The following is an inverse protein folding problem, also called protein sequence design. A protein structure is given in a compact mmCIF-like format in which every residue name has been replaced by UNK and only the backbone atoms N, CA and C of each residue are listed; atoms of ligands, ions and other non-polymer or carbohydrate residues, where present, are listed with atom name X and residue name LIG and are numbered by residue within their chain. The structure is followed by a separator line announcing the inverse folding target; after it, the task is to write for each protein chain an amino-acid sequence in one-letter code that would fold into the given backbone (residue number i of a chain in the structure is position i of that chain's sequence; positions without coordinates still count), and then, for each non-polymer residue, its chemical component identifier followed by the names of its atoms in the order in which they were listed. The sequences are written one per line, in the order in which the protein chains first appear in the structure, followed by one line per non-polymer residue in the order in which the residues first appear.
data_IF_476565604425
#
_entry.id   IF_476565604425
#
_cell.length_a   1.000
_cell.length_b   1.000
_cell.length_c   1.000
_cell.angle_alpha   90.00
_cell.angle_beta   90.00
_cell.angle_gamma   90.00
#
_symmetry.space_group_name_H-M   'P 1'
#
loop_
_entity.id
_entity.type
_entity.pdbx_description
1 polymer ?
#
# COMPACT_ATOMS: atom_id res chain seq x y z
N UNK A 1 -14.16 30.12 -2.78
CA UNK A 1 -14.01 28.63 -3.16
C UNK A 1 -12.32 28.14 -3.06
N UNK A 2 -11.76 27.57 -1.86
CA UNK A 2 -10.37 27.54 -1.95
C UNK A 2 -10.04 26.10 -2.25
N UNK A 3 -9.24 25.32 -3.14
CA UNK A 3 -8.94 24.48 -3.61
C UNK A 3 -7.20 24.31 -2.82
N UNK A 4 -6.91 23.68 -1.63
CA UNK A 4 -6.10 22.95 -1.67
C UNK A 4 -5.83 22.20 -2.33
N UNK A 5 -4.92 22.71 -3.48
CA UNK A 5 -3.64 21.78 -4.14
C UNK A 5 -2.84 21.00 -3.56
N UNK A 6 -3.14 19.61 -2.38
CA UNK A 6 -1.95 19.12 -1.99
C UNK A 6 -1.34 18.64 -2.89
N UNK A 7 -0.02 19.30 -3.58
CA UNK A 7 1.00 19.40 -4.22
C UNK A 7 1.72 17.69 -3.46
N UNK A 8 2.17 16.59 -3.78
CA UNK A 8 2.74 15.62 -3.58
C UNK A 8 3.53 15.47 -2.55
N UNK A 9 2.81 14.50 -1.43
CA UNK A 9 3.48 14.31 -0.29
C UNK A 9 4.97 13.20 -0.76
N UNK A 10 5.68 13.08 -1.60
CA UNK A 10 6.74 12.64 -1.77
C UNK A 10 7.70 12.97 -3.44
N UNK A 11 8.71 13.44 -2.42
CA UNK A 11 9.51 13.67 -3.47
C UNK A 11 10.50 13.01 -4.25
N UNK A 12 9.80 11.55 -4.54
CA UNK A 12 10.75 10.28 -4.96
C UNK A 12 9.71 10.03 -5.60
N UNK A 13 9.37 10.22 -7.13
CA UNK A 13 8.82 8.48 -7.98
C UNK A 13 9.73 7.84 -8.06
N UNK A 14 9.47 6.30 -8.35
CA UNK A 14 9.89 5.46 -9.13
C UNK A 14 9.38 5.12 -10.09
N UNK A 15 9.91 4.63 -11.08
CA UNK A 15 9.68 4.06 -12.25
C UNK A 15 10.08 2.96 -12.57
N UNK A 16 10.12 1.68 -12.68
CA UNK A 16 10.44 0.51 -12.60
C UNK A 16 10.50 0.36 -13.79
N UNK A 17 11.77 0.17 -14.62
CA UNK A 17 11.81 0.24 -16.67
C UNK A 17 12.28 -1.09 -16.68
N UNK A 18 12.84 -2.61 -15.89
CA UNK A 18 12.62 -3.42 -15.81
C UNK A 18 13.40 -4.37 -14.57
N UNK A 19 12.53 -5.18 -14.12
CA UNK A 19 13.05 -5.77 -12.30
C UNK A 19 12.16 -7.20 -12.79
N UNK A 20 13.45 -8.19 -12.17
CA UNK A 20 13.01 -9.68 -12.04
C UNK A 20 12.23 -9.77 -10.52
N UNK A 21 12.56 -8.81 -9.36
CA UNK A 21 11.63 -8.73 -7.94
C UNK A 21 11.75 -7.70 -7.85
N UNK A 22 10.79 -6.90 -7.13
CA UNK A 22 9.78 -5.70 -6.62
C UNK A 22 9.52 -6.13 -5.10
N UNK A 23 10.66 -5.20 -4.28
CA UNK A 23 9.88 -5.14 -2.95
C UNK A 23 10.16 -3.61 -2.61
N UNK A 24 8.65 -3.43 -1.60
CA UNK A 24 8.12 -2.14 -1.73
C UNK A 24 8.25 -2.11 -0.39
N UNK A 25 8.59 -1.28 0.38
CA UNK A 25 8.37 -0.98 1.84
C UNK A 25 7.94 0.59 2.17
N UNK A 26 6.73 0.36 3.26
CA UNK A 26 6.56 1.66 3.89
C UNK A 26 6.37 1.83 5.23
N UNK A 27 6.99 2.61 6.38
CA UNK A 27 7.08 2.10 7.67
C UNK A 27 6.64 3.33 8.24
N UNK A 28 5.93 3.44 9.15
CA UNK A 28 5.01 3.99 10.42
C UNK A 28 5.32 3.42 11.88
N UNK A 29 5.34 4.92 12.36
CA UNK A 29 5.76 4.51 14.03
C UNK A 29 4.47 4.97 14.93
N UNK A 30 3.92 3.66 15.41
CA UNK A 30 2.79 3.54 16.33
C UNK A 30 2.81 5.25 17.05
N UNK A 31 3.41 5.51 17.84
CA UNK A 31 3.89 6.86 18.15
C UNK A 31 2.97 7.89 17.27
N UNK A 32 3.70 7.87 15.99
CA UNK A 32 2.99 9.02 14.97
C UNK A 32 1.38 9.63 15.08
N UNK A 33 1.16 7.64 15.31
CA UNK A 33 -0.52 7.65 14.79
C UNK A 33 -1.78 7.93 16.08
N UNK A 34 -2.73 8.27 15.64
CA UNK A 34 -3.90 8.25 16.89
C UNK A 34 -3.82 6.96 17.33
N UNK A 35 -4.23 6.79 18.53
CA UNK A 35 -4.49 5.41 19.12
C UNK A 35 -5.91 5.36 18.99
N UNK A 36 -6.46 4.02 19.23
CA UNK A 36 -7.55 3.30 19.39
C UNK A 36 -7.95 3.87 18.00
N UNK A 37 -7.29 3.48 17.07
CA UNK A 37 -7.51 3.63 15.75
C UNK A 37 -7.48 2.91 14.51
N UNK A 38 -8.39 2.12 14.13
CA UNK A 38 -8.00 1.20 12.42
C UNK A 38 -7.09 2.11 11.73
N UNK A 39 -5.95 2.03 10.94
CA UNK A 39 -5.20 2.37 9.80
C UNK A 39 -5.28 1.13 8.62
N UNK A 40 -5.09 1.90 7.39
CA UNK A 40 -5.19 1.00 6.18
C UNK A 40 -4.21 1.63 5.19
N UNK A 41 -3.27 0.41 4.77
CA UNK A 41 -2.22 1.11 3.79
C UNK A 41 -2.24 1.04 2.51
N UNK A 42 -2.32 2.04 1.73
CA UNK A 42 -2.49 1.68 0.60
C UNK A 42 -1.15 2.66 -0.38
N UNK A 43 -1.46 1.58 -1.43
CA UNK A 43 0.23 1.77 -2.59
C UNK A 43 -0.89 2.80 -3.58
N UNK A 44 -0.20 3.52 -3.81
CA UNK A 44 -0.49 4.98 -4.32
C UNK A 44 0.46 4.40 -6.07
N UNK A 45 -0.38 4.14 -6.89
CA UNK A 45 1.02 3.91 -8.25
C UNK A 45 0.27 4.05 -9.37
N UNK A 46 1.05 4.25 -10.74
CA UNK A 46 0.78 4.26 -11.96
C UNK A 46 0.93 3.38 -12.96
N UNK A 47 0.71 3.44 -13.68
CA UNK A 47 0.96 2.17 -15.11
C UNK A 47 1.74 2.80 -16.19
N UNK A 48 2.45 2.32 -16.95
CA UNK A 48 2.82 3.27 -18.24
C UNK A 48 2.43 2.70 -18.94
N UNK A 49 2.07 3.02 -19.98
CA UNK A 49 1.49 3.09 -21.69
C UNK A 49 2.30 1.89 -22.20
N UNK A 50 2.92 1.13 -21.62
CA UNK A 50 3.49 -0.52 -21.60
C UNK A 50 4.22 -0.62 -20.90
N UNK A 51 3.21 -1.75 -20.02
CA UNK A 51 3.56 -2.64 -18.96
C UNK A 51 3.30 -4.07 -18.91
N UNK A 52 3.89 -5.03 -18.09
CA UNK A 52 4.06 -6.00 -18.54
C UNK A 52 4.51 -7.16 -16.84
N UNK A 53 3.78 -8.20 -16.43
CA UNK A 53 3.98 -8.84 -15.22
C UNK A 53 3.13 -8.05 -13.81
N UNK A 54 2.21 -7.56 -14.02
CA UNK A 54 2.22 -6.75 -13.04
C UNK A 54 0.45 -6.75 -12.35
N UNK A 55 0.07 -8.42 -12.76
CA UNK A 55 -0.93 -8.98 -12.70
C UNK A 55 -0.81 -9.09 -10.90
N UNK A 56 -0.57 -9.62 -9.93
CA UNK A 56 -0.27 -9.86 -8.76
C UNK A 56 0.86 -9.62 -8.08
N UNK A 57 0.85 -9.48 -6.87
CA UNK A 57 1.82 -8.66 -5.71
C UNK A 57 1.28 -9.47 -4.56
N UNK A 58 2.16 -9.74 -3.36
CA UNK A 58 2.02 -9.80 -1.77
C UNK A 58 2.30 -8.83 -1.40
N UNK A 59 1.10 -8.73 -0.61
CA UNK A 59 1.18 -7.37 0.37
C UNK A 59 1.07 -7.61 1.87
N UNK A 60 2.35 -7.66 2.17
CA UNK A 60 2.23 -7.61 3.73
C UNK A 60 2.27 -6.21 4.91
N UNK A 61 1.45 -6.45 6.13
CA UNK A 61 1.62 -6.04 7.16
C UNK A 61 1.98 -6.41 8.20
N UNK A 62 3.21 -5.95 8.98
CA UNK A 62 3.65 -6.51 10.13
C UNK A 62 3.81 -5.19 11.08
N UNK A 63 3.79 -5.45 12.50
CA UNK A 63 4.73 -4.84 13.51
C UNK A 63 6.23 -5.14 13.30
N UNK A 64 7.17 -4.17 13.23
CA UNK A 64 8.42 -4.42 13.52
C UNK A 64 8.17 -4.45 15.28
N UNK A 65 9.37 -5.87 15.82
CA UNK A 65 9.82 -5.28 17.15
C UNK A 65 11.47 -5.40 17.05
N UNK A 66 12.03 -4.70 18.07
CA UNK A 66 13.62 -4.66 17.99
C UNK A 66 14.24 -6.37 18.41
N UNK A 67 13.33 -6.46 19.28
CA UNK A 67 13.72 -8.26 19.53
C UNK A 67 12.91 -9.17 18.87
N UNK A 68 13.50 -9.80 17.20
CA UNK A 68 13.28 -10.59 16.10
C UNK A 68 13.17 -11.95 16.79
N UNK A 69 11.52 -11.98 16.62
CA UNK A 69 10.76 -13.16 17.35
C UNK A 69 9.58 -12.99 17.58
N UNK A 70 8.61 -12.52 16.57
CA UNK A 70 7.28 -13.05 16.50
C UNK A 70 6.92 -12.77 15.40
N UNK A 71 5.93 -13.83 14.49
CA UNK A 71 5.09 -13.94 13.80
C UNK A 71 3.89 -13.19 13.85
N UNK A 72 3.65 -12.88 15.19
CA UNK A 72 1.85 -12.88 15.60
C UNK A 72 2.03 -11.17 15.44
N UNK A 73 0.92 -10.73 14.18
CA UNK A 73 0.37 -9.86 13.72
C UNK A 73 0.77 -9.41 12.45
N UNK A 74 1.22 -10.74 11.39
CA UNK A 74 1.65 -10.34 10.34
C UNK A 74 0.42 -11.00 9.27
N UNK A 75 0.28 -9.76 9.00
CA UNK A 75 -1.45 -9.85 7.87
C UNK A 75 -1.02 -10.01 6.31
N UNK A 76 -0.97 -11.00 5.04
CA UNK A 76 -0.26 -11.27 4.01
C UNK A 76 -1.67 -11.50 3.27
N UNK A 77 -1.91 -10.37 2.02
CA UNK A 77 -3.28 -10.70 1.04
C UNK A 77 -2.00 -10.85 -0.45
N UNK A 78 -3.03 -11.23 -1.35
CA UNK A 78 -2.83 -11.46 -2.58
C UNK A 78 -3.41 -10.18 -2.62
N UNK A 79 -2.52 -9.10 -3.81
CA UNK A 79 -3.47 -7.96 -4.65
C UNK A 79 -3.28 -7.66 -5.77
N UNK A 80 -4.29 -7.43 -6.24
CA UNK A 80 -4.27 -7.07 -8.03
C UNK A 80 -3.60 -5.60 -8.45
N UNK A 81 -2.81 -5.74 -9.41
CA UNK A 81 -2.52 -4.00 -9.47
C UNK A 81 -2.60 -3.53 -11.03
N UNK A 82 -3.29 -4.63 -11.66
CA UNK A 82 -4.49 -4.21 -12.75
C UNK A 82 -5.71 -3.93 -12.64
N UNK A 83 -6.31 -2.77 -12.88
CA UNK A 83 -7.82 -3.05 -13.05
C UNK A 83 -8.45 -3.93 -13.65
N UNK A 84 -9.76 -4.30 -13.22
CA UNK A 84 -10.26 -5.73 -13.66
C UNK A 84 -10.34 -5.71 -15.00
N UNK A 85 -9.87 -6.59 -15.66
CA UNK A 85 -10.37 -6.90 -17.39
C UNK A 85 -12.23 -6.97 -17.36
N UNK A 86 -13.00 -7.26 -16.51
CA UNK A 86 -14.59 -7.09 -16.36
C UNK A 86 -14.71 -6.46 -15.56
N UNK A 87 -15.80 -6.06 -15.46
CA UNK A 87 -16.86 -5.49 -14.29
C UNK A 87 -17.45 -6.87 -13.68
N UNK A 88 -17.50 -6.59 -12.16
CA UNK A 88 -17.43 -7.51 -11.64
C UNK A 88 -17.05 -8.88 -10.53
N UNK A 89 -15.90 -8.64 -11.48
CA UNK A 89 -14.43 -9.95 -10.57
C UNK A 89 -14.78 -9.17 -9.04
N UNK A 90 -14.91 -10.43 -7.87
CA UNK A 90 -14.38 -10.61 -6.79
C UNK A 90 -12.29 -9.93 -6.57
N UNK A 91 -11.88 -9.77 -7.57
CA UNK A 91 -10.66 -8.91 -7.32
C UNK A 91 -10.53 -7.79 -6.16
N UNK A 92 -9.22 -7.40 -5.95
CA UNK A 92 -9.24 -6.42 -5.12
C UNK A 92 -9.33 -5.01 -6.15
N UNK A 93 -9.85 -4.22 -5.11
CA UNK A 93 -10.57 -3.14 -6.47
C UNK A 93 -9.30 -2.26 -6.64
N UNK A 94 -8.63 -2.41 -7.56
CA UNK A 94 -7.88 -0.81 -7.81
C UNK A 94 -8.49 0.26 -8.27
N UNK A 95 -8.73 1.43 -6.93
CA UNK A 95 -9.23 2.03 -7.64
C UNK A 95 -8.62 3.66 -7.93
N UNK A 96 -9.21 4.27 -9.39
CA UNK A 96 -8.65 5.42 -10.02
C UNK A 96 -9.47 6.55 -9.35
N UNK A 97 -8.25 7.64 -9.13
CA UNK A 97 -8.57 9.02 -8.02
C UNK A 97 -8.93 9.90 -9.59
N UNK A 98 -9.25 11.26 -8.80
CA UNK A 98 -9.13 12.45 -9.81
C UNK A 98 -8.15 12.61 -10.32
N UNK A 99 -6.62 12.61 -9.53
CA UNK A 99 -5.29 12.53 -10.38
C UNK A 99 -4.67 11.95 -11.34
N UNK A 100 -5.43 11.04 -11.67
CA UNK A 100 -5.23 9.83 -12.35
C UNK A 100 -4.41 8.62 -11.79
N UNK A 101 -4.00 8.97 -10.23
CA UNK A 101 -3.29 7.87 -10.11
C UNK A 101 -4.34 6.86 -9.38
N UNK A 102 -3.52 5.09 -9.09
CA UNK A 102 -4.01 4.27 -8.75
C UNK A 102 -4.07 4.14 -7.43
N UNK A 103 -5.08 3.52 -6.61
CA UNK A 103 -4.92 3.11 -5.05
C UNK A 103 -5.23 1.50 -5.46
N UNK A 104 -4.55 0.58 -4.36
CA UNK A 104 -5.00 -0.79 -3.90
C UNK A 104 -4.72 -0.91 -2.19
N UNK A 105 -5.38 -1.21 -1.49
CA UNK A 105 -5.69 -1.45 -0.01
C UNK A 105 -4.32 -2.99 -0.11
N UNK A 106 -3.38 -2.83 1.00
CA UNK A 106 -2.68 -3.15 1.24
C UNK A 106 -2.93 -3.97 2.41
N UNK A 107 -3.85 -4.02 3.03
CA UNK A 107 -4.16 -4.01 4.30
C UNK A 107 -4.82 -3.03 5.62
N UNK A 108 -4.64 -3.66 6.54
CA UNK A 108 -5.07 -2.74 8.03
C UNK A 108 -4.58 -3.29 9.38
N UNK A 109 -4.22 -2.41 9.84
CA UNK A 109 -3.75 -2.38 11.35
C UNK A 109 -4.52 -1.89 12.61
N UNK A 110 -4.65 -2.29 13.70
CA UNK A 110 -5.11 -1.15 14.80
C UNK A 110 -3.98 -0.86 15.85
N UNK A 111 -4.15 0.35 16.23
CA UNK A 111 -3.45 1.48 16.75
C UNK A 111 -3.31 1.23 18.11
N UNK A 112 -3.36 0.12 18.78
CA UNK A 112 -3.25 0.15 20.28
C UNK A 112 -2.79 1.42 21.52
N UNK A 113 -3.69 1.60 22.42
CA UNK A 113 -3.20 2.64 23.40
C UNK A 113 -1.57 2.87 23.62
N UNK A 114 -0.83 3.49 24.02
CA UNK A 114 0.44 3.06 24.38
C UNK A 114 1.43 2.28 23.45
N UNK A 115 1.12 1.61 22.09
CA UNK A 115 1.86 1.19 20.97
C UNK A 115 2.72 2.30 20.22
N UNK A 116 4.11 1.88 20.81
CA UNK A 116 5.14 2.30 20.18
C UNK A 116 5.91 1.54 18.81
N UNK A 117 5.25 0.42 18.49
CA UNK A 117 6.26 -0.38 17.88
C UNK A 117 5.95 0.18 16.21
N UNK A 118 7.08 -0.26 15.45
CA UNK A 118 6.72 0.81 14.14
C UNK A 118 6.11 -0.26 13.20
N UNK A 119 5.05 -0.27 12.36
CA UNK A 119 4.21 -0.91 11.08
C UNK A 119 4.96 -0.68 10.20
N UNK A 120 5.23 -2.17 9.66
CA UNK A 120 5.86 -1.98 7.68
C UNK A 120 4.68 -2.41 7.43
N UNK A 121 4.43 -1.53 6.25
CA UNK A 121 3.68 -2.28 4.71
C UNK A 121 4.95 -2.45 3.97
N UNK A 122 4.51 -3.86 3.04
CA UNK A 122 5.78 -4.66 1.96
C UNK A 122 4.53 -5.20 1.05
N UNK A 123 5.03 -4.47 -0.29
CA UNK A 123 4.50 -5.30 -1.16
C UNK A 123 5.54 -6.15 -2.14
N UNK A 124 5.35 -7.07 -2.24
CA UNK A 124 6.42 -7.98 -2.54
C UNK A 124 5.83 -8.64 -3.82
N UNK A 125 6.79 -9.06 -5.24
CA UNK A 125 6.75 -9.89 -6.33
C UNK A 125 8.26 -10.65 -6.83
N UNK A 126 8.20 -11.64 -6.80
CA UNK A 126 9.82 -12.25 -6.87
C UNK A 126 9.84 -13.14 -8.04
N UNK A 127 8.46 -13.80 -8.52
CA UNK A 127 7.91 -14.69 -9.11
C UNK A 127 7.74 -14.60 -10.98
N UNK A 128 8.10 -12.93 -11.37
CA UNK A 128 7.49 -12.68 -12.81
C UNK A 128 8.79 -11.39 -13.31
N UNK A 129 8.96 -11.25 -14.55
CA UNK A 129 9.55 -10.46 -14.81
C UNK A 129 8.75 -8.89 -14.73
N UNK A 130 8.88 -7.56 -14.35
CA UNK A 130 8.16 -6.61 -14.05
C UNK A 130 8.75 -5.39 -14.61
N UNK A 131 7.38 -4.17 -15.90
CA UNK A 131 7.80 -3.38 -16.46
C UNK A 131 6.77 -2.33 -15.85
N UNK A 132 7.38 -1.06 -15.95
CA UNK A 132 6.23 0.06 -16.47
C UNK A 132 5.00 0.35 -15.08
N UNK A 133 5.49 -0.39 -14.10
CA UNK A 133 4.54 0.56 -12.35
C UNK A 133 5.77 1.49 -12.03
N UNK A 134 4.93 2.49 -12.08
CA UNK A 134 5.31 4.09 -11.93
C UNK A 134 4.77 4.14 -10.10
N UNK A 135 5.58 3.88 -9.06
CA UNK A 135 5.13 4.52 -7.83
C UNK A 135 5.12 5.81 -6.86
N UNK A 136 4.09 6.15 -6.64
CA UNK A 136 4.07 7.60 -5.56
C UNK A 136 4.53 7.14 -4.24
N UNK A 137 4.28 6.04 -3.77
CA UNK A 137 4.51 5.71 -2.21
C UNK A 137 3.69 4.70 -1.37
N UNK A 138 3.29 4.56 -0.35
CA UNK A 138 2.69 3.97 0.67
C UNK A 138 1.84 5.21 1.46
N UNK A 139 0.43 5.16 1.29
CA UNK A 139 -0.23 5.59 2.46
C UNK A 139 -0.71 4.92 3.31
N UNK A 140 -0.47 5.43 4.85
CA UNK A 140 -1.47 5.43 5.94
C UNK A 140 -2.34 5.91 5.96
N UNK A 141 -3.63 5.36 6.50
CA UNK A 141 -4.96 6.36 6.22
C UNK A 141 -6.43 5.46 7.61
N UNK A 142 -6.70 6.42 8.61
CA UNK A 142 -7.43 6.46 9.28
C UNK A 142 -8.58 5.67 8.60
N UNK A 143 -9.10 4.54 9.23
CA UNK A 143 -10.14 3.98 8.62
C UNK A 143 -11.29 4.42 9.20
N UNK A 144 -12.29 5.24 8.75
CA UNK A 144 -13.50 6.21 9.63
C UNK A 144 -14.16 4.82 9.92
N UNK A 145 -14.05 4.58 11.27
CA UNK A 145 -14.75 4.06 12.56
C UNK A 145 -16.27 4.79 12.01
N UNK A 146 -17.33 4.02 11.47
CA UNK A 146 -18.85 4.06 11.12
C UNK A 146 -19.29 3.38 12.61
N UNK A 147 -18.86 4.84 13.50
CA UNK A 147 -20.39 4.41 15.24
C UNK A 147 -21.61 4.34 14.59
N UNK A 148 -22.04 3.17 15.02
CA UNK A 148 -23.18 2.37 15.00
C UNK A 148 -23.47 3.25 16.23
#
# INVERSE_FOLDING_TARGET
MSFVIRTCRFSKVIELKSVWWLDVKGKIKGQTLTPKTTYAAYLVFKLAKRYEGLELATAIIRFVNESGGDDTGKQSRIVHLQPPRKPGSRQTVVIRRDDGWMEVEMGSFYVHEGEEREVEAQLLETRRWQTGLIIEGIEFRPVACLSN
#
